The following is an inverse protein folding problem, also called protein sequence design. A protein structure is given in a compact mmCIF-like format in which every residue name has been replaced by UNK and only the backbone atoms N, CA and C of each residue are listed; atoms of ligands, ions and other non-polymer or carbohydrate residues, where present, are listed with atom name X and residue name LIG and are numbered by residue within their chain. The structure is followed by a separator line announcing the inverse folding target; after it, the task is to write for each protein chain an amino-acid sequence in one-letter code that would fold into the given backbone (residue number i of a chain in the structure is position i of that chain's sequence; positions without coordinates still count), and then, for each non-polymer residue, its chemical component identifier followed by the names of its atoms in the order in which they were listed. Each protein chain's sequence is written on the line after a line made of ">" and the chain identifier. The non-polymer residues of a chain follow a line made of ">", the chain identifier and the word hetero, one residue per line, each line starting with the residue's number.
data_IF_286017969765
#
_entry.id   IF_286017969765
#
_cell.length_a   1.000
_cell.length_b   1.000
_cell.length_c   1.000
_cell.angle_alpha   90.00
_cell.angle_beta   90.00
_cell.angle_gamma   90.00
#
_symmetry.space_group_name_H-M   'P 1'
#
loop_
_entity.id
_entity.type
_entity.pdbx_description
1 polymer ?
#
# COMPACT_ATOMS: atom_id res chain seq x y z
N UNK A 1 -28.00 5.84 0.37
CA UNK A 1 -27.04 5.70 1.39
C UNK A 1 -25.55 4.49 0.90
N UNK A 2 -25.47 3.76 0.95
CA UNK A 2 -24.23 2.50 0.30
C UNK A 2 -23.32 3.82 -0.62
N UNK A 3 -23.86 4.47 -1.45
CA UNK A 3 -23.13 5.10 -2.27
C UNK A 3 -22.40 6.16 -1.73
N UNK A 4 -22.84 6.87 -1.16
CA UNK A 4 -22.25 8.19 -0.15
C UNK A 4 -21.34 7.52 0.72
N UNK A 5 -21.21 6.55 1.71
CA UNK A 5 -20.76 5.91 2.20
C UNK A 5 -19.36 5.40 1.03
N UNK A 6 -19.31 4.67 0.22
CA UNK A 6 -18.45 4.35 -0.91
C UNK A 6 -17.66 5.81 -1.07
N UNK A 7 -18.10 6.82 -2.09
CA UNK A 7 -17.80 7.94 -1.83
C UNK A 7 -16.94 8.46 -0.80
N UNK A 8 -17.45 8.86 0.35
CA UNK A 8 -16.62 9.11 1.95
C UNK A 8 -15.49 8.43 2.07
N UNK A 9 -15.64 7.15 1.82
CA UNK A 9 -14.50 6.59 1.92
C UNK A 9 -12.92 6.31 0.88
N UNK A 10 -14.19 6.58 -0.50
CA UNK A 10 -12.58 7.20 -1.10
C UNK A 10 -11.89 7.97 -1.59
N UNK A 11 -12.76 9.31 -0.39
CA UNK A 11 -12.29 10.59 -0.65
C UNK A 11 -11.46 10.60 0.63
N UNK A 12 -11.20 9.74 1.20
CA UNK A 12 -10.03 9.21 2.46
C UNK A 12 -9.08 8.05 2.49
N UNK A 13 -9.45 7.83 1.15
CA UNK A 13 -8.17 6.58 0.69
C UNK A 13 -7.13 6.90 -0.20
N UNK A 14 -5.94 6.76 0.19
CA UNK A 14 -4.62 7.18 -0.75
C UNK A 14 -3.88 5.50 -1.16
N UNK A 15 -3.29 5.32 -2.09
CA UNK A 15 -2.99 4.31 -2.23
C UNK A 15 -1.73 4.54 -3.16
N UNK A 16 -0.39 3.90 -2.71
CA UNK A 16 0.76 3.93 -2.93
C UNK A 16 1.61 3.42 -3.40
N UNK A 17 1.96 2.36 -4.26
CA UNK A 17 2.72 1.39 -4.45
C UNK A 17 4.48 1.52 -4.90
N UNK A 18 5.28 0.73 -4.56
CA UNK A 18 6.67 0.78 -5.01
C UNK A 18 7.10 -1.01 -5.93
N UNK A 19 7.75 -0.84 -6.66
CA UNK A 19 7.74 -2.57 -7.60
C UNK A 19 9.52 -2.72 -7.45
N UNK A 20 10.17 -3.92 -7.01
CA UNK A 20 11.11 -4.34 -7.15
C UNK A 20 11.15 -5.28 -8.26
N UNK A 21 10.53 -6.01 -8.85
CA UNK A 21 10.02 -6.37 -10.55
C UNK A 21 9.19 -6.45 -11.19
N UNK A 22 9.01 -5.98 -12.90
CA UNK A 22 8.15 -6.40 -13.68
C UNK A 22 7.12 -7.20 -13.30
N UNK A 23 5.97 -7.46 -13.76
CA UNK A 23 5.38 -8.50 -13.92
C UNK A 23 5.79 -9.21 -15.55
N UNK A 24 5.34 -10.42 -15.60
CA UNK A 24 6.05 -11.34 -17.17
C UNK A 24 4.92 -11.59 -17.71
N UNK A 25 4.61 -11.56 -18.93
CA UNK A 25 3.35 -11.37 -19.73
C UNK A 25 3.42 -12.97 -19.98
N UNK A 26 2.57 -14.16 -19.42
CA UNK A 26 2.46 -15.29 -19.70
C UNK A 26 2.22 -15.99 -21.36
N UNK A 27 1.96 -14.56 -22.22
CA UNK A 27 2.02 -15.38 -23.48
C UNK A 27 3.05 -14.82 -24.52
N UNK A 28 3.36 -13.24 -23.54
CA UNK A 28 4.23 -12.72 -25.14
C UNK A 28 6.20 -13.04 -24.06
N UNK A 29 6.14 -13.20 -22.71
CA UNK A 29 7.21 -12.97 -22.27
C UNK A 29 8.18 -11.52 -22.04
N UNK A 30 6.96 -10.84 -22.18
CA UNK A 30 7.15 -9.05 -22.19
C UNK A 30 7.05 -8.47 -20.63
N UNK A 31 7.51 -7.99 -20.07
CA UNK A 31 8.10 -7.29 -19.09
C UNK A 31 7.31 -5.71 -19.21
N UNK A 32 6.18 -5.41 -18.20
CA UNK A 32 5.66 -4.61 -18.51
C UNK A 32 6.62 -3.00 -17.94
N UNK A 33 7.82 -3.18 -17.45
CA UNK A 33 8.60 -2.51 -17.74
C UNK A 33 9.85 -2.72 -17.25
N UNK A 34 11.10 -2.26 -17.29
CA UNK A 34 12.89 -2.41 -17.11
C UNK A 34 13.10 -2.17 -15.41
N UNK A 35 13.73 -2.93 -14.96
CA UNK A 35 13.96 -2.45 -14.07
C UNK A 35 15.57 -2.92 -13.88
N UNK A 36 16.61 -2.15 -13.55
CA UNK A 36 17.99 -2.47 -13.47
C UNK A 36 18.35 -3.69 -12.25
N UNK A 37 19.32 -4.57 -12.17
CA UNK A 37 19.53 -5.21 -10.71
C UNK A 37 19.72 -4.03 -9.67
N UNK A 38 19.06 -4.29 -8.71
CA UNK A 38 18.83 -3.52 -7.13
C UNK A 38 18.11 -2.39 -7.44
N UNK A 39 17.12 -2.20 -8.65
CA UNK A 39 17.09 -0.77 -8.51
C UNK A 39 15.14 -1.20 -8.61
N UNK A 40 14.68 0.44 -7.67
CA UNK A 40 12.86 -0.15 -7.65
C UNK A 40 12.15 1.28 -8.15
N UNK A 41 10.95 0.87 -8.55
CA UNK A 41 10.18 1.93 -8.88
C UNK A 41 8.66 2.43 -8.70
N UNK A 42 8.73 3.59 -7.69
CA UNK A 42 7.86 4.18 -7.04
C UNK A 42 6.86 4.51 -8.09
N UNK A 43 5.53 4.29 -7.42
CA UNK A 43 4.31 4.77 -7.95
C UNK A 43 3.55 3.63 -9.14
N UNK A 44 4.40 2.56 -9.30
CA UNK A 44 3.53 1.70 -9.86
C UNK A 44 2.73 0.70 -9.63
N UNK A 45 1.17 0.86 -10.33
CA UNK A 45 -0.01 -0.04 -9.73
C UNK A 45 -0.56 -1.04 -10.50
N UNK A 46 -1.37 -1.78 -9.93
CA UNK A 46 -1.89 -3.15 -10.53
C UNK A 46 -2.45 -2.67 -12.15
N UNK A 47 -2.38 -1.32 -12.74
CA UNK A 47 -3.08 -1.47 -13.99
C UNK A 47 -2.20 -0.56 -14.70
N UNK A 48 -1.17 -1.09 -14.42
CA UNK A 48 0.28 -0.29 -15.68
C UNK A 48 0.28 1.34 -15.25
N UNK A 49 -0.48 1.52 -14.08
CA UNK A 49 0.49 2.98 -13.79
C UNK A 49 1.95 3.27 -14.13
N UNK A 50 2.04 4.37 -14.35
CA UNK A 50 3.32 5.32 -14.95
C UNK A 50 4.01 5.02 -13.66
N UNK A 51 5.21 4.84 -13.22
CA UNK A 51 5.84 5.39 -11.99
C UNK A 51 6.55 6.74 -12.45
N UNK A 52 6.66 7.38 -11.21
CA UNK A 52 7.30 8.45 -11.09
C UNK A 52 8.36 8.48 -11.03
N UNK A 53 9.40 7.69 -10.54
CA UNK A 53 10.89 7.63 -10.15
C UNK A 53 11.60 6.37 -9.73
N UNK A 54 12.70 6.09 -10.51
CA UNK A 54 13.76 4.94 -10.42
C UNK A 54 14.62 5.69 -9.16
N UNK A 55 15.10 4.34 -8.56
CA UNK A 55 15.69 4.61 -7.37
C UNK A 55 16.84 3.11 -7.50
N UNK A 56 18.13 2.96 -6.68
CA UNK A 56 18.46 2.18 -5.73
C UNK A 56 17.75 1.81 -4.79
N UNK A 57 17.99 -0.11 -4.50
CA UNK A 57 17.07 -0.12 -3.31
C UNK A 57 18.08 -0.21 -2.28
N UNK A 58 17.32 0.35 -1.52
CA UNK A 58 18.64 0.47 -0.08
C UNK A 58 17.95 -0.41 1.36
N UNK A 59 16.84 -0.31 1.84
CA UNK A 59 15.85 -1.01 2.65
C UNK A 59 14.86 -0.42 2.73
N UNK A 60 13.62 -0.97 3.47
CA UNK A 60 12.46 -1.31 3.39
C UNK A 60 12.16 -0.52 4.52
N UNK A 61 13.09 0.58 5.43
CA UNK A 61 12.81 1.30 6.07
C UNK A 61 12.25 3.12 4.97
N UNK A 62 13.44 2.68 3.96
CA UNK A 62 13.75 4.15 2.83
C UNK A 62 12.63 4.17 2.19
N UNK A 63 11.84 2.76 1.71
CA UNK A 63 11.00 2.50 1.33
C UNK A 63 9.84 3.10 1.49
N UNK A 64 9.59 2.76 2.98
CA UNK A 64 8.61 3.16 3.79
C UNK A 64 8.52 4.93 4.00
N UNK A 65 10.03 5.42 4.24
CA UNK A 65 9.94 6.74 4.35
C UNK A 65 9.38 7.48 3.24
N UNK A 66 9.47 7.17 1.64
CA UNK A 66 9.11 7.31 0.44
C UNK A 66 7.54 7.76 -0.05
N UNK A 67 6.88 6.45 0.76
CA UNK A 67 6.06 6.16 0.48
C UNK A 67 4.61 7.02 1.96
N UNK A 68 5.17 7.31 3.51
CA UNK A 68 4.91 7.71 3.83
C UNK A 68 4.80 9.06 3.47
N UNK A 69 6.15 10.00 3.29
CA UNK A 69 6.03 11.42 2.88
C UNK A 69 5.29 11.55 1.49
N UNK A 70 4.98 11.14 0.44
CA UNK A 70 4.63 11.04 -0.09
C UNK A 70 2.56 11.16 0.21
N UNK A 71 2.31 10.02 0.76
CA UNK A 71 0.54 10.45 1.64
C UNK A 71 0.66 11.47 2.62
N UNK A 72 1.68 11.47 3.10
CA UNK A 72 1.42 13.22 3.98
C UNK A 72 1.28 14.38 3.21
N UNK A 73 1.67 14.19 2.26
CA UNK A 73 1.38 15.39 1.39
C UNK A 73 -0.35 15.50 0.70
N UNK A 74 -0.55 14.76 0.93
CA UNK A 74 -2.20 14.27 0.29
C UNK A 74 -2.97 14.52 1.47
N UNK A 75 -2.86 13.77 2.76
CA UNK A 75 -3.63 13.79 3.32
C UNK A 75 -3.37 15.15 4.58
N UNK A 76 -2.45 15.69 4.55
CA UNK A 76 -1.92 16.86 5.56
C UNK A 76 -2.91 16.58 6.96
N UNK A 77 -2.41 15.08 7.61
CA UNK A 77 -2.33 14.56 8.70
C UNK A 77 -2.02 15.75 9.75
N UNK A 78 -2.61 14.89 11.22
CA UNK A 78 -1.95 15.72 12.35
C UNK A 78 -1.76 14.84 13.51
N UNK A 79 -1.19 14.97 14.26
CA UNK A 79 -1.00 14.21 15.67
C UNK A 79 -2.45 13.97 16.23
N UNK A 80 -2.65 12.28 16.36
CA UNK A 80 -4.15 12.05 16.92
C UNK A 80 -5.03 11.66 15.91
N UNK A 81 -4.68 11.84 14.45
CA UNK A 81 -5.42 11.21 13.56
C UNK A 81 -5.75 9.76 12.94
N UNK A 82 -6.51 9.29 13.22
CA UNK A 82 -7.19 7.86 12.84
C UNK A 82 -6.84 7.21 11.89
N UNK A 83 -5.86 6.13 11.40
CA UNK A 83 -5.58 5.18 10.32
C UNK A 83 -5.98 3.74 10.14
N UNK A 84 -6.72 3.45 9.05
CA UNK A 84 -6.20 1.80 8.96
C UNK A 84 -5.38 1.90 7.75
N UNK A 85 -4.36 1.12 8.05
CA UNK A 85 -3.39 0.79 7.07
C UNK A 85 -3.89 -1.00 6.21
N UNK A 86 -3.61 -0.91 4.82
CA UNK A 86 -3.45 -2.33 3.87
C UNK A 86 -2.18 -2.42 3.73
N UNK A 87 -1.17 -3.46 3.72
CA UNK A 87 -0.29 -3.61 3.04
C UNK A 87 -0.72 -4.78 2.44
N UNK A 88 -0.61 -4.21 0.96
CA UNK A 88 -0.61 -5.49 -0.22
C UNK A 88 0.54 -5.77 -1.27
N UNK A 89 0.68 -6.91 -1.18
CA UNK A 89 1.54 -7.48 -1.89
C UNK A 89 0.88 -8.18 -3.32
N UNK A 90 1.64 -7.57 -4.36
CA UNK A 90 0.55 -7.94 -5.98
C UNK A 90 1.10 -9.45 -6.26
N UNK A 91 1.29 -10.28 -5.77
CA UNK A 91 1.55 -11.76 -5.78
C UNK A 91 3.45 -12.50 -5.81
N UNK A 92 4.31 -12.18 -6.05
CA UNK A 92 5.58 -12.43 -5.48
C UNK A 92 6.54 -11.76 -4.18
N UNK A 93 5.60 -10.70 -3.91
CA UNK A 93 5.84 -10.05 -2.50
C UNK A 93 5.97 -11.15 -1.57
N UNK A 94 7.09 -11.92 -0.65
CA UNK A 94 6.67 -13.14 0.28
C UNK A 94 6.10 -12.17 1.16
N UNK A 95 5.10 -12.89 2.38
CA UNK A 95 4.45 -12.30 3.59
C UNK A 95 5.36 -11.60 4.92
N UNK A 96 6.85 -12.24 4.47
CA UNK A 96 7.59 -11.34 5.78
C UNK A 96 8.50 -10.40 5.41
N UNK A 97 8.65 -10.15 4.16
CA UNK A 97 8.93 -8.94 3.69
C UNK A 97 7.87 -8.08 3.93
N UNK A 98 6.64 -8.43 3.86
CA UNK A 98 5.42 -7.47 3.98
C UNK A 98 5.19 -7.07 5.23
N UNK A 99 5.08 -7.87 5.97
CA UNK A 99 5.42 -7.62 7.81
C UNK A 99 6.84 -6.75 8.26
N UNK A 100 7.89 -7.12 7.67
CA UNK A 100 9.11 -5.69 7.54
C UNK A 100 8.54 -4.97 7.59
N UNK A 101 7.87 -4.59 6.02
CA UNK A 101 7.69 -3.18 5.45
C UNK A 101 6.49 -2.57 6.40
N UNK A 102 5.49 -3.28 7.32
CA UNK A 102 4.44 -2.26 7.70
C UNK A 102 4.99 -2.22 9.03
N UNK A 103 6.05 -3.15 9.44
CA UNK A 103 6.55 -3.00 10.93
C UNK A 103 7.07 -1.13 10.73
N UNK A 104 8.23 -0.98 9.58
CA UNK A 104 8.52 0.13 9.41
C UNK A 104 7.39 1.43 9.06
N UNK A 105 6.39 1.04 8.71
CA UNK A 105 4.95 1.93 8.55
C UNK A 105 4.79 2.26 9.42
N UNK A 106 4.48 1.08 10.60
CA UNK A 106 4.16 1.76 12.09
C UNK A 106 4.82 2.90 12.92
N UNK A 107 6.13 2.17 12.97
CA UNK A 107 7.30 3.00 13.18
C UNK A 107 7.02 4.65 12.72
N UNK A 108 7.26 4.70 11.40
CA UNK A 108 6.62 5.75 11.48
C UNK A 108 5.31 6.50 11.90
N UNK A 109 4.20 6.07 11.26
CA UNK A 109 2.71 6.32 12.13
C UNK A 109 3.17 7.06 13.33
N UNK A 110 3.56 6.38 14.31
CA UNK A 110 3.53 6.42 15.62
C UNK A 110 4.36 7.93 15.98
N UNK A 111 5.74 7.92 15.11
CA UNK A 111 6.73 8.97 15.36
C UNK A 111 5.73 10.17 14.77
N UNK A 112 4.64 10.39 13.98
CA UNK A 112 3.61 10.97 13.14
C UNK A 112 3.08 11.68 14.09
N UNK A 113 2.75 10.64 15.60
CA UNK A 113 1.85 10.86 16.23
C UNK A 113 0.50 10.23 15.79
N UNK A 114 0.53 9.26 15.02
CA UNK A 114 -0.92 8.71 13.97
C UNK A 114 -1.34 7.73 15.12
N UNK A 115 -2.48 7.44 15.30
CA UNK A 115 -3.33 6.26 15.94
C UNK A 115 -3.95 5.28 14.49
N UNK A 116 -3.01 4.04 14.71
CA UNK A 116 -3.52 3.29 13.80
C UNK A 116 -4.38 2.37 14.32
N UNK A 117 -5.97 2.25 14.09
CA UNK A 117 -7.01 1.56 14.28
C UNK A 117 -7.21 0.26 13.80
N UNK A 118 -6.53 -0.07 12.88
CA UNK A 118 -6.83 -1.36 11.77
C UNK A 118 -5.15 -1.85 10.45
N UNK A 119 -5.02 -2.78 10.85
CA UNK A 119 -3.56 -2.95 9.95
C UNK A 119 -4.07 -4.02 8.92
N UNK A 120 -4.21 -4.44 8.26
CA UNK A 120 -4.08 -5.57 7.21
C UNK A 120 -2.98 -5.80 6.16
N UNK A 121 -2.38 -7.01 6.35
CA UNK A 121 -1.25 -7.53 5.60
C UNK A 121 -1.17 -8.66 4.70
N UNK A 122 -0.84 -8.57 3.50
CA UNK A 122 -1.35 -10.29 2.64
C UNK A 122 -1.14 -9.81 0.90
N UNK A 123 -2.24 -10.57 0.30
CA UNK A 123 -2.26 -10.73 -0.54
C UNK A 123 -3.58 -10.63 -1.43
N UNK A 124 -4.00 -9.48 -1.44
CA UNK A 124 -5.23 -9.27 -1.00
C UNK A 124 -5.95 -9.21 -2.80
N UNK A 125 -4.95 -8.29 -3.46
CA UNK A 125 -5.22 -8.18 -4.68
C UNK A 125 -3.92 -8.08 -6.14
N UNK A 126 -3.89 -9.29 -6.44
CA UNK A 126 -2.65 -9.88 -6.97
C UNK A 126 -1.98 -9.30 -8.61
N UNK A 127 -1.48 -9.09 -9.27
CA UNK A 127 -0.87 -9.08 -10.53
C UNK A 127 0.22 -10.12 -10.71
N UNK A 128 -0.19 -11.68 -11.15
CA UNK A 128 0.62 -12.94 -11.63
C UNK A 128 1.91 -12.36 -10.70
N UNK A 129 3.07 -12.33 -11.01
CA UNK A 129 4.56 -12.84 -10.68
C UNK A 129 4.84 -11.31 -10.32
N UNK A 130 4.31 -10.09 -10.45
CA UNK A 130 4.70 -8.63 -9.62
C UNK A 130 5.48 -8.84 -8.44
N UNK A 131 6.35 -8.47 -8.21
CA UNK A 131 6.98 -8.28 -6.66
C UNK A 131 6.60 -6.80 -6.48
N UNK A 132 5.75 -6.34 -5.92
CA UNK A 132 5.21 -5.09 -5.64
C UNK A 132 4.82 -4.92 -3.98
N UNK A 133 4.73 -4.07 -3.04
CA UNK A 133 4.18 -3.50 -2.05
C UNK A 133 3.53 -2.33 -2.13
N UNK A 134 2.48 -2.65 -2.08
CA UNK A 134 1.64 -1.34 -1.97
C UNK A 134 0.97 -0.83 -0.50
N UNK A 135 1.32 0.36 -0.26
CA UNK A 135 0.28 1.03 1.04
C UNK A 135 -0.35 1.81 0.53
N UNK A 136 -1.61 0.96 1.08
CA UNK A 136 -3.12 1.77 1.21
C UNK A 136 -3.50 2.47 2.83
N UNK A 137 -3.40 3.80 2.45
CA UNK A 137 -3.76 4.48 3.83
C UNK A 137 -5.04 4.98 3.54
N UNK A 138 -6.13 4.99 4.70
CA UNK A 138 -7.61 5.53 4.66
C UNK A 138 -7.41 6.29 6.50
N UNK A 139 -8.15 7.26 6.18
CA UNK A 139 -8.09 8.55 7.29
C UNK A 139 -9.68 7.79 7.90
N UNK A 140 -9.63 7.50 8.78
CA UNK A 140 -10.85 7.70 9.48
C UNK A 140 -11.38 8.32 9.97
N UNK A 141 -12.66 8.60 9.02
CA UNK A 141 -13.08 10.11 10.00
C UNK A 141 -14.83 9.77 10.52
N UNK A 142 -15.29 8.36 10.68
CA UNK A 142 -16.33 7.98 10.89
C UNK A 142 -15.92 6.27 11.94
N UNK A 143 -15.89 6.57 13.16
CA UNK A 143 -15.70 5.25 14.15
C UNK A 143 -16.69 4.24 13.85
N UNK A 144 -17.41 3.95 13.06
CA UNK A 144 -18.38 3.11 12.60
C UNK A 144 -17.24 2.49 11.42
N UNK A 145 -16.68 2.88 10.48
CA UNK A 145 -15.86 2.73 9.94
C UNK A 145 -14.97 1.24 10.02
N UNK A 146 -14.04 1.74 11.48
CA UNK A 146 -13.36 0.93 11.95
C UNK A 146 -14.36 -0.56 12.53
N UNK A 147 -15.54 -0.03 13.02
CA UNK A 147 -16.29 -1.46 13.01
C UNK A 147 -16.48 -2.59 11.76
N UNK A 148 -16.91 -1.70 10.64
CA UNK A 148 -16.99 -2.42 9.58
C UNK A 148 -15.32 -3.15 8.85
N UNK A 149 -14.73 -2.45 9.41
CA UNK A 149 -13.29 -2.70 8.60
C UNK A 149 -12.69 -4.16 10.12
N UNK A 150 -13.08 -4.74 11.26
CA UNK A 150 -13.26 -5.52 12.32
C UNK A 150 -14.54 -6.59 11.72
N UNK A 151 -14.98 -6.50 11.09
CA UNK A 151 -16.52 -7.08 11.10
C UNK A 151 -15.87 -8.87 10.41
N UNK A 152 -16.39 -9.37 10.73
CA UNK A 152 -15.94 -10.95 10.01
C UNK A 152 -16.64 -11.24 8.77
N UNK A 153 -16.31 -11.58 7.77
CA UNK A 153 -16.79 -11.77 6.18
C UNK A 153 -16.62 -12.83 5.57
N UNK A 154 -17.32 -13.40 5.14
CA UNK A 154 -17.09 -14.71 4.13
C UNK A 154 -16.75 -14.57 2.76
N UNK A 155 -16.12 -13.54 2.61
CA UNK A 155 -15.17 -13.37 1.14
C UNK A 155 -13.87 -13.56 0.71
N UNK A 156 -13.50 -14.42 -0.37
CA UNK A 156 -12.03 -14.71 -0.58
C UNK A 156 -10.85 -14.03 -0.54
N UNK A 157 -11.24 -12.41 -0.29
CA UNK A 157 -9.79 -11.95 -0.33
C UNK A 157 -9.90 -11.01 0.82
N UNK A 158 -10.54 -10.91 1.95
CA UNK A 158 -10.53 -10.39 3.03
C UNK A 158 -10.73 -11.05 4.10
#
# INVERSE_FOLDING_TARGET
>A
ELTEIGQSVISQLHTLGVALSPVTHPVTDRSSFILQDNEVFYGIGIHGEVGYRKEEFHSSEILAIELMNKLKSLYRWKKGDHFAILVNGLGATPLMEQYIFTNDIRRLCELEGLDIRFVKVGNHLTSLDMKVISLSLLKIKDPIWEKWLKADVEVASW
#
